data_IF_286739863944
#
_entry.id   IF_286739863944
#
_cell.length_a   1.000
_cell.length_b   1.000
_cell.length_c   1.000
_cell.angle_alpha   90.00
_cell.angle_beta   90.00
_cell.angle_gamma   90.00
#
_symmetry.space_group_name_H-M   'P 1'
#
loop_
_entity.id
_entity.type
_entity.pdbx_description
1 polymer ?
#
# COMPACT_ATOMS: atom_id res chain seq x y z
N UNK A 1 48.66 16.23 1.31
CA UNK A 1 47.46 16.53 0.48
C UNK A 1 46.46 14.77 1.32
N UNK A 2 45.55 15.12 1.68
CA UNK A 2 44.89 14.31 2.23
C UNK A 2 43.79 14.17 0.99
N UNK A 3 43.61 13.43 0.12
CA UNK A 3 42.63 13.39 -1.21
C UNK A 3 41.13 12.79 0.05
N UNK A 4 39.92 13.57 0.24
CA UNK A 4 38.64 12.77 1.12
C UNK A 4 38.06 12.48 -0.36
N UNK A 5 38.11 11.26 -0.42
CA UNK A 5 36.94 10.71 -1.64
C UNK A 5 35.68 10.98 -1.22
N UNK A 6 34.95 11.99 -1.56
CA UNK A 6 33.37 11.58 -1.39
C UNK A 6 33.20 10.42 -2.28
N UNK A 7 32.31 9.04 -1.50
CA UNK A 7 31.60 8.52 -2.18
C UNK A 7 30.51 8.73 -2.89
N UNK A 8 30.50 9.21 -3.88
CA UNK A 8 29.04 9.10 -4.89
C UNK A 8 28.45 7.75 -4.54
N UNK A 9 27.35 7.99 -3.94
CA UNK A 9 26.82 6.94 -3.85
C UNK A 9 25.68 6.76 -5.30
N UNK A 10 25.59 5.74 -6.53
CA UNK A 10 25.02 5.51 -7.59
C UNK A 10 23.84 5.65 -7.21
N UNK A 11 23.33 6.15 -8.00
CA UNK A 11 21.66 6.86 -8.15
C UNK A 11 21.22 5.39 -8.01
N UNK A 12 20.31 5.21 -6.74
CA UNK A 12 19.66 4.21 -6.26
C UNK A 12 18.10 3.74 -6.92
N UNK A 13 17.74 2.81 -7.77
CA UNK A 13 17.38 2.54 -9.01
C UNK A 13 16.15 2.70 -8.26
N UNK A 14 15.65 3.44 -7.15
CA UNK A 14 14.14 3.20 -6.43
C UNK A 14 12.79 3.17 -6.91
N UNK A 15 12.09 2.23 -6.52
CA UNK A 15 10.54 2.56 -7.41
C UNK A 15 9.62 3.13 -6.94
N UNK A 16 10.16 3.75 -5.54
CA UNK A 16 9.64 4.65 -5.15
C UNK A 16 10.29 5.40 -4.19
N UNK A 17 9.73 6.73 -4.08
CA UNK A 17 10.79 8.26 -2.81
C UNK A 17 9.78 9.27 -2.66
N UNK A 18 10.06 8.95 -1.81
CA UNK A 18 9.32 10.55 -0.66
C UNK A 18 10.60 11.21 0.18
N UNK A 19 10.60 12.67 -0.19
CA UNK A 19 11.67 13.18 0.45
C UNK A 19 10.99 14.02 1.11
N UNK A 20 11.66 14.85 2.41
CA UNK A 20 11.12 15.39 3.16
C UNK A 20 9.83 15.82 3.24
N UNK A 21 8.79 14.97 3.42
CA UNK A 21 7.14 15.13 3.28
C UNK A 21 7.09 15.68 4.52
N UNK A 22 6.15 16.97 4.48
CA UNK A 22 5.23 17.54 5.33
C UNK A 22 4.01 17.71 5.21
N UNK A 23 3.25 17.43 6.37
CA UNK A 23 1.59 17.79 6.29
C UNK A 23 1.03 18.14 7.24
N UNK A 24 0.35 19.34 7.21
CA UNK A 24 -0.08 19.78 8.35
C UNK A 24 -1.80 19.61 7.97
N UNK A 25 -2.71 19.66 9.48
CA UNK A 25 -4.15 19.55 8.98
C UNK A 25 -4.53 20.96 9.75
N UNK A 26 -5.54 21.60 9.45
CA UNK A 26 -5.88 22.54 10.44
C UNK A 26 -7.51 22.19 10.84
N UNK A 27 -7.32 22.34 12.18
CA UNK A 27 -8.91 21.57 13.03
C UNK A 27 -9.14 22.73 13.86
N UNK A 28 -10.67 22.61 14.18
CA UNK A 28 -10.97 23.77 15.10
C UNK A 28 -11.91 24.69 13.96
N UNK A 29 -13.01 25.23 14.89
CA UNK A 29 -13.82 26.56 14.13
C UNK A 29 -12.84 27.93 14.67
N UNK A 30 -13.05 28.82 13.77
CA UNK A 30 -12.09 30.16 14.69
C UNK A 30 -13.50 30.90 15.56
N UNK A 31 -12.18 31.07 16.29
CA UNK A 31 -11.13 31.60 16.03
C UNK A 31 -10.04 30.57 16.75
N UNK A 32 -10.44 29.58 17.53
CA UNK A 32 -9.86 28.61 18.60
C UNK A 32 -8.99 27.47 16.77
N UNK A 33 -8.87 27.76 15.92
CA UNK A 33 -8.21 27.46 14.76
C UNK A 33 -6.78 26.65 15.69
N UNK A 34 -6.49 25.26 15.30
CA UNK A 34 -5.46 24.81 15.41
C UNK A 34 -4.39 23.64 14.48
N UNK A 35 -3.05 24.50 13.89
CA UNK A 35 -2.90 23.21 12.90
C UNK A 35 -2.01 22.69 13.87
N UNK A 36 -2.31 21.24 13.13
CA UNK A 36 -1.64 19.76 13.62
C UNK A 36 -0.94 19.38 12.31
N UNK A 37 0.10 19.33 12.79
CA UNK A 37 1.44 19.34 12.02
C UNK A 37 1.63 17.34 12.22
N UNK A 38 1.17 16.79 11.33
CA UNK A 38 1.08 15.14 11.21
C UNK A 38 2.53 14.76 10.55
N UNK A 39 2.87 15.14 9.39
CA UNK A 39 4.59 14.67 9.01
C UNK A 39 5.00 15.86 8.71
N UNK A 40 6.71 15.84 9.12
CA UNK A 40 7.39 16.40 9.43
C UNK A 40 8.56 16.25 8.93
N UNK A 41 8.98 16.19 7.70
CA UNK A 41 10.29 15.55 7.03
C UNK A 41 10.20 14.29 6.65
N UNK A 42 10.03 13.61 5.94
CA UNK A 42 9.34 12.14 6.22
C UNK A 42 10.11 11.75 5.02
N UNK A 43 11.35 10.78 5.40
CA UNK A 43 11.88 10.36 4.43
C UNK A 43 11.84 8.34 4.14
N UNK A 44 11.12 8.30 2.60
CA UNK A 44 11.15 6.97 2.55
C UNK A 44 11.46 6.51 1.21
N UNK A 45 12.38 5.56 1.21
CA UNK A 45 12.65 5.08 -0.43
C UNK A 45 12.15 3.52 -0.46
N UNK A 46 11.53 2.92 -1.67
CA UNK A 46 11.40 1.43 -1.50
C UNK A 46 12.10 1.35 -3.02
N UNK A 47 13.13 -0.04 -2.54
CA UNK A 47 13.72 -0.88 -3.79
C UNK A 47 13.00 -1.70 -4.36
N UNK A 48 13.45 -2.09 -5.54
CA UNK A 48 12.73 -3.18 -6.60
C UNK A 48 12.88 -4.03 -5.66
N UNK A 49 11.52 -5.20 -5.74
CA UNK A 49 11.62 -6.20 -4.63
C UNK A 49 11.65 -6.40 -3.56
N UNK A 50 11.42 -4.76 -2.50
CA UNK A 50 11.81 -4.86 -1.13
C UNK A 50 10.06 -4.74 -0.70
N UNK A 51 10.40 -5.61 0.41
CA UNK A 51 8.81 -5.61 1.50
C UNK A 51 9.67 -4.85 2.51
N UNK A 52 8.98 -3.62 2.51
CA UNK A 52 9.00 -2.50 4.05
C UNK A 52 7.53 -2.71 4.56
N UNK A 53 8.04 -2.65 5.99
CA UNK A 53 7.11 -2.49 6.98
C UNK A 53 7.03 -0.99 7.71
N UNK A 54 5.75 -0.29 7.59
CA UNK A 54 5.37 1.01 8.14
C UNK A 54 4.78 0.69 9.16
N UNK A 55 5.61 0.87 10.61
CA UNK A 55 5.08 0.73 11.69
C UNK A 55 5.12 2.28 12.61
N UNK A 56 3.97 2.57 13.58
CA UNK A 56 4.33 3.06 14.30
C UNK A 56 2.40 3.43 15.17
N UNK A 57 2.78 4.06 16.16
CA UNK A 57 1.35 4.30 17.18
C UNK A 57 0.13 5.41 16.35
N UNK A 58 -0.53 5.09 16.54
CA UNK A 58 -2.06 5.66 16.40
C UNK A 58 -1.55 7.01 16.32
N UNK A 59 -2.50 7.48 14.77
CA UNK A 59 -2.37 9.33 14.51
C UNK A 59 -1.31 9.63 14.50
N UNK A 60 0.38 8.35 14.59
CA UNK A 60 1.30 9.22 14.00
C UNK A 60 1.67 9.47 12.23
N UNK A 61 0.49 9.54 11.70
CA UNK A 61 0.92 10.17 10.36
C UNK A 61 0.46 9.01 9.27
N UNK A 62 1.03 7.25 9.57
CA UNK A 62 0.57 6.35 8.76
C UNK A 62 -0.19 6.47 7.61
N UNK A 63 -1.19 6.57 7.91
CA UNK A 63 -2.42 6.62 6.89
C UNK A 63 -2.34 8.41 6.10
N UNK A 64 -1.77 9.16 6.46
CA UNK A 64 -1.80 10.62 5.90
C UNK A 64 -0.43 10.31 4.98
N UNK A 65 0.55 9.31 5.49
CA UNK A 65 1.96 9.50 4.57
C UNK A 65 1.29 8.10 3.22
N UNK A 66 0.56 7.91 3.65
CA UNK A 66 -0.09 6.31 2.68
C UNK A 66 -0.78 6.87 1.12
N UNK A 67 -1.92 7.96 1.70
CA UNK A 67 -2.49 9.05 0.97
C UNK A 67 -1.53 9.95 0.37
N UNK A 68 -1.02 10.22 0.89
CA UNK A 68 0.37 11.26 -0.20
C UNK A 68 1.38 10.23 -0.89
N UNK A 69 1.49 9.29 -0.71
CA UNK A 69 2.35 8.39 -1.60
C UNK A 69 1.56 7.94 -3.05
N UNK A 70 0.33 7.35 -3.07
CA UNK A 70 -0.57 7.51 -3.82
C UNK A 70 -1.14 8.45 -4.62
N UNK A 71 -0.90 9.38 -4.04
CA UNK A 71 -1.45 11.24 -4.23
C UNK A 71 -2.72 11.27 -4.06
N UNK A 72 -3.14 10.84 -3.21
CA UNK A 72 -4.75 11.25 -2.82
C UNK A 72 -4.62 12.77 -2.00
N UNK A 73 -3.41 12.97 -1.23
CA UNK A 73 -2.85 14.03 -0.60
C UNK A 73 -1.93 14.69 -0.98
N UNK A 74 -1.70 15.97 -1.36
CA UNK A 74 -0.98 16.82 -1.86
C UNK A 74 -0.07 16.73 -0.32
N UNK A 75 1.48 16.55 -0.34
CA UNK A 75 2.60 17.55 0.49
C UNK A 75 2.08 18.74 0.88
N UNK A 76 2.58 18.90 1.28
CA UNK A 76 2.72 21.04 1.65
C UNK A 76 4.16 20.98 1.55
N UNK A 77 4.72 20.12 1.91
CA UNK A 77 6.27 20.24 1.39
C UNK A 77 7.00 18.86 0.99
N UNK A 78 8.12 18.75 0.20
CA UNK A 78 9.04 17.50 -0.20
C UNK A 78 8.23 17.16 -1.40
N UNK A 79 8.70 16.05 -1.96
CA UNK A 79 8.23 15.18 -3.64
C UNK A 79 7.92 13.49 -2.67
N UNK A 80 7.36 13.11 -4.20
CA UNK A 80 7.11 11.90 -4.31
C UNK A 80 7.16 11.46 -5.74
N UNK A 81 8.51 10.78 -5.88
CA UNK A 81 8.76 10.31 -7.06
C UNK A 81 8.23 8.68 -7.51
N UNK A 82 8.05 8.01 -8.70
CA UNK A 82 7.38 6.45 -8.75
C UNK A 82 7.48 6.07 -9.96
N UNK A 83 8.09 5.02 -9.94
CA UNK A 83 8.19 4.39 -11.48
C UNK A 83 7.15 2.99 -11.84
N UNK A 84 6.73 3.14 -12.59
CA UNK A 84 5.95 1.71 -13.22
C UNK A 84 3.85 2.55 -12.36
N UNK A 85 3.67 1.15 -12.21
CA UNK A 85 1.99 1.33 -11.55
C UNK A 85 1.79 1.51 -10.25
N UNK A 86 1.02 1.66 -9.59
CA UNK A 86 0.81 1.50 -7.88
C UNK A 86 -0.47 0.75 -8.17
N UNK A 87 -0.16 0.37 -7.33
CA UNK A 87 -1.83 -0.32 -6.70
C UNK A 87 -1.75 -0.09 -5.31
N UNK A 88 -2.90 0.27 -4.45
CA UNK A 88 -3.40 0.68 -3.01
C UNK A 88 -4.09 -0.27 -2.73
N UNK A 89 -4.14 -0.99 -1.43
CA UNK A 89 -5.49 -1.57 -1.11
C UNK A 89 -5.75 -0.65 0.27
N UNK A 90 -6.47 0.46 0.64
CA UNK A 90 -6.81 1.05 2.22
C UNK A 90 -7.21 0.16 2.67
N UNK A 91 -6.93 0.89 4.13
CA UNK A 91 -7.36 0.10 5.43
C UNK A 91 -9.10 -0.42 5.18
N UNK A 92 -9.92 0.78 4.77
CA UNK A 92 -11.60 0.69 4.44
C UNK A 92 -11.65 -0.03 3.45
N UNK A 93 -12.24 -1.05 2.70
CA UNK A 93 -12.67 -1.17 1.03
C UNK A 93 -13.60 0.17 0.33
N UNK A 94 -12.58 0.52 -0.08
CA UNK A 94 -13.46 1.32 -1.57
C UNK A 94 -13.85 0.54 -2.96
N UNK A 95 -15.24 0.29 -2.69
CA UNK A 95 -16.20 -0.67 -3.25
C UNK A 95 -17.54 -0.15 -3.31
N UNK A 96 -18.03 -0.34 -4.50
CA UNK A 96 -19.13 -0.38 -5.06
C UNK A 96 -20.29 -1.38 -4.50
N UNK A 97 -21.09 -1.27 -3.06
CA UNK A 97 -22.08 -2.00 -2.51
C UNK A 97 -23.19 -2.66 -3.58
N UNK A 98 -23.21 -2.68 -4.60
CA UNK A 98 -24.64 -2.97 -5.63
C UNK A 98 -23.67 -4.10 -6.97
N UNK A 99 -22.54 -3.78 -6.75
CA UNK A 99 -21.79 -4.65 -7.85
C UNK A 99 -21.39 -5.64 -7.21
N UNK A 100 -20.93 -6.90 -7.84
CA UNK A 100 -20.42 -8.38 -7.32
C UNK A 100 -19.28 -8.59 -7.45
N UNK A 101 -18.16 -9.01 -7.47
CA UNK A 101 -17.27 -9.42 -7.29
C UNK A 101 -16.39 -9.35 -8.71
N UNK A 102 -17.29 -10.18 -9.50
CA UNK A 102 -16.60 -10.10 -10.87
C UNK A 102 -16.99 -8.66 -11.79
N UNK A 103 -17.82 -8.28 -11.43
CA UNK A 103 -18.14 -6.40 -12.05
C UNK A 103 -17.15 -5.58 -11.47
N UNK A 104 -16.92 -5.65 -9.69
CA UNK A 104 -15.80 -4.65 -9.31
C UNK A 104 -14.49 -5.01 -10.15
N UNK A 105 -13.93 -6.35 -10.50
CA UNK A 105 -12.59 -6.46 -10.91
C UNK A 105 -13.16 -5.82 -12.52
N UNK A 106 -14.07 -5.92 -13.12
CA UNK A 106 -14.38 -5.82 -14.87
C UNK A 106 -14.20 -4.17 -14.85
N UNK A 107 -14.80 -3.59 -13.75
CA UNK A 107 -14.68 -2.18 -13.60
C UNK A 107 -13.27 -1.71 -13.58
N UNK A 108 -12.54 -1.96 -12.51
CA UNK A 108 -11.37 -1.92 -12.50
C UNK A 108 -10.26 -1.70 -13.64
N UNK A 109 -10.54 -3.43 -14.13
CA UNK A 109 -9.78 -3.54 -15.30
C UNK A 109 -9.62 -2.31 -16.43
N UNK A 110 -10.74 -2.30 -16.40
CA UNK A 110 -11.09 -1.01 -17.35
C UNK A 110 -10.26 0.00 -17.58
N UNK A 111 -10.60 0.42 -15.80
CA UNK A 111 -9.62 1.40 -15.34
C UNK A 111 -8.15 1.69 -15.63
N UNK A 112 -8.19 0.75 -15.37
CA UNK A 112 -6.35 0.19 -15.61
C UNK A 112 -6.18 -0.26 -17.54
N UNK A 113 -7.05 -0.31 -18.08
CA UNK A 113 -6.79 0.01 -19.47
C UNK A 113 -6.11 -1.66 -19.92
N UNK A 114 -6.85 -2.54 -18.97
CA UNK A 114 -6.45 -3.99 -19.12
C UNK A 114 -7.62 -4.25 -20.88
N UNK A 115 -7.18 -5.23 -21.43
CA UNK A 115 -7.70 -6.26 -22.22
C UNK A 115 -8.53 -7.09 -21.73
N UNK A 116 -9.88 -7.54 -22.32
CA UNK A 116 -10.89 -8.58 -21.46
C UNK A 116 -10.08 -9.84 -21.20
N UNK A 117 -8.83 -10.31 -21.63
CA UNK A 117 -8.26 -11.34 -21.51
C UNK A 117 -6.78 -10.96 -20.47
N UNK A 118 -6.63 -10.40 -20.11
CA UNK A 118 -5.70 -9.84 -19.29
C UNK A 118 -6.10 -9.91 -18.16
N UNK A 119 -7.42 -9.14 -17.93
CA UNK A 119 -8.37 -9.08 -16.67
C UNK A 119 -8.80 -10.62 -15.90
N UNK A 120 -9.23 -11.35 -17.04
CA UNK A 120 -9.85 -11.87 -16.65
C UNK A 120 -8.59 -13.39 -16.12
N UNK A 121 -7.13 -13.17 -16.91
CA UNK A 121 -6.47 -14.15 -16.16
C UNK A 121 -5.76 -13.50 -15.31
N UNK A 122 -5.92 -12.39 -14.98
CA UNK A 122 -5.43 -11.78 -13.40
C UNK A 122 -6.50 -12.01 -12.63
N UNK A 123 -7.84 -11.75 -13.00
CA UNK A 123 -8.74 -11.96 -11.95
C UNK A 123 -9.03 -13.91 -11.50
N UNK A 124 -8.76 -14.55 -12.16
CA UNK A 124 -8.77 -15.68 -11.82
C UNK A 124 -7.70 -16.67 -10.82
N UNK A 125 -6.32 -16.01 -11.19
CA UNK A 125 -5.53 -16.17 -10.83
C UNK A 125 -5.65 -15.24 -8.86
N UNK A 126 -5.88 -14.33 -9.41
CA UNK A 126 -6.78 -13.65 -7.53
C UNK A 126 -7.38 -14.16 -7.11
N UNK A 127 -8.41 -14.60 -7.55
CA UNK A 127 -9.24 -16.09 -6.71
C UNK A 127 -8.83 -16.99 -6.30
N UNK A 128 -8.01 -17.61 -7.40
CA UNK A 128 -7.27 -18.56 -7.09
C UNK A 128 -6.24 -18.77 -5.35
N UNK A 129 -5.64 -17.34 -4.92
CA UNK A 129 -4.74 -17.48 -4.47
C UNK A 129 -5.31 -16.53 -2.87
N UNK A 130 -6.05 -16.11 -3.87
CA UNK A 130 -6.55 -15.69 -1.95
C UNK A 130 -8.10 -16.34 -1.49
N UNK A 131 -8.77 -17.62 -2.68
CA UNK A 131 -9.98 -18.66 -2.09
C UNK A 131 -11.18 -17.96 -1.76
N UNK A 132 -11.65 -17.01 -2.89
CA UNK A 132 -13.10 -16.70 -2.85
C UNK A 132 -13.72 -16.13 -4.03
N UNK A 133 -13.25 -17.24 -5.17
CA UNK A 133 -13.82 -17.76 -6.34
C UNK A 133 -15.44 -17.78 -6.17
N UNK A 134 -15.79 -18.54 -5.45
CA UNK A 134 -17.63 -19.07 -4.92
C UNK A 134 -18.00 -17.91 -4.60
N UNK A 135 -17.23 -16.71 -3.91
CA UNK A 135 -18.34 -15.52 -4.20
C UNK A 135 -18.56 -14.37 -5.37
N UNK A 136 -17.59 -15.09 -6.81
CA UNK A 136 -17.80 -14.31 -7.84
C UNK A 136 -18.93 -13.09 -8.04
N UNK A 137 -19.99 -14.04 -8.11
CA UNK A 137 -21.61 -13.54 -8.10
C UNK A 137 -22.07 -12.45 -6.92
N UNK A 138 -21.31 -12.75 -6.21
CA UNK A 138 -21.83 -12.18 -4.91
C UNK A 138 -21.50 -10.68 -4.87
N UNK A 139 -22.70 -9.78 -4.35
CA UNK A 139 -22.37 -8.36 -4.71
C UNK A 139 -21.76 -7.78 -3.23
N UNK A 140 -21.21 -7.10 -2.79
CA UNK A 140 -20.28 -6.38 -2.21
C UNK A 140 -20.69 -6.11 -0.79
N UNK A 141 -22.30 -5.69 -0.74
CA UNK A 141 -23.35 -5.38 0.35
C UNK A 141 -23.35 -6.65 1.11
N UNK A 142 -22.90 -7.99 0.38
CA UNK A 142 -23.57 -9.50 0.94
C UNK A 142 -22.56 -9.83 1.23
N UNK A 143 -21.34 -9.48 1.19
CA UNK A 143 -20.03 -10.41 1.40
C UNK A 143 -19.78 -10.25 3.02
N UNK A 144 -18.98 -11.03 3.32
CA UNK A 144 -18.43 -10.94 5.12
C UNK A 144 -17.36 -9.79 4.95
N UNK A 145 -16.94 -9.13 6.43
CA UNK A 145 -15.67 -8.25 6.03
C UNK A 145 -14.49 -8.74 5.59
N UNK A 146 -14.02 -10.04 5.93
CA UNK A 146 -12.98 -10.91 5.92
C UNK A 146 -12.71 -11.69 3.61
N UNK A 147 -13.58 -11.69 3.35
CA UNK A 147 -14.37 -11.68 1.92
C UNK A 147 -14.08 -10.32 1.14
N UNK A 148 -14.82 -9.39 2.02
CA UNK A 148 -14.43 -8.00 1.57
C UNK A 148 -13.29 -7.55 1.43
N UNK A 149 -12.40 -7.73 2.22
CA UNK A 149 -10.75 -7.76 2.52
C UNK A 149 -10.04 -7.98 1.23
N UNK A 150 -10.20 -9.54 1.14
CA UNK A 150 -9.70 -10.52 -0.38
C UNK A 150 -10.49 -9.23 -1.64
N UNK A 151 -11.22 -9.29 -1.71
CA UNK A 151 -11.58 -8.17 -2.98
C UNK A 151 -10.91 -6.86 -2.98
N UNK A 152 -11.18 -5.96 -1.64
CA UNK A 152 -10.26 -5.16 -2.04
C UNK A 152 -8.70 -5.01 -2.29
N UNK A 153 -8.03 -6.47 -1.42
CA UNK A 153 -6.60 -6.67 -2.01
C UNK A 153 -6.74 -7.02 -3.27
N UNK A 154 -7.59 -8.17 -3.74
CA UNK A 154 -7.61 -8.18 -5.45
C UNK A 154 -7.78 -7.30 -6.29
N UNK A 155 -8.21 -6.25 -6.21
CA UNK A 155 -8.53 -4.96 -7.13
C UNK A 155 -6.88 -3.93 -7.08
N UNK A 156 -6.27 -4.03 -5.73
CA UNK A 156 -5.35 -3.95 -5.62
C UNK A 156 -4.09 -3.92 -6.55
N UNK A 157 -4.14 -5.73 -6.48
CA UNK A 157 -3.16 -6.44 -7.55
C UNK A 157 -3.50 -6.62 -8.64
N UNK A 158 -4.89 -6.18 -9.47
CA UNK A 158 -5.18 -6.69 -10.33
C UNK A 158 -4.49 -6.40 -11.65
N UNK A 159 -3.95 -5.15 -11.79
CA UNK A 159 -3.40 -4.52 -12.69
C UNK A 159 -1.86 -5.00 -12.79
N UNK A 160 -1.10 -5.65 -12.06
CA UNK A 160 0.08 -6.53 -11.46
C UNK A 160 0.86 -5.13 -11.16
N UNK A 161 0.65 -4.26 -10.30
CA UNK A 161 1.75 -2.83 -10.32
C UNK A 161 2.89 -3.43 -9.45
N UNK A 162 4.03 -2.31 -9.98
CA UNK A 162 5.54 -2.76 -9.61
C UNK A 162 5.36 -2.43 -8.14
N UNK A 163 4.92 -0.98 -8.11
CA UNK A 163 4.79 -0.98 -6.45
C UNK A 163 3.02 -1.30 -5.68
N UNK A 164 2.78 -1.69 -4.97
CA UNK A 164 1.77 -2.04 -4.04
C UNK A 164 1.61 -1.07 -2.66
N UNK A 165 0.97 -0.55 -2.38
CA UNK A 165 0.87 0.32 -0.75
C UNK A 165 -0.20 -0.71 -0.34
N UNK A 166 -0.26 -1.37 1.21
CA UNK A 166 -1.04 -1.79 1.75
C UNK A 166 -1.70 -1.31 3.00
N UNK A 167 -2.54 -0.95 3.58
CA UNK A 167 -2.98 -0.26 4.52
C UNK A 167 -3.82 -1.40 5.80
N UNK A 168 -2.82 -2.43 6.26
CA UNK A 168 -3.45 -3.16 7.19
C UNK A 168 -4.38 -4.38 6.29
N UNK A 169 -4.21 -4.97 5.12
CA UNK A 169 -4.47 -5.51 4.15
C UNK A 169 -5.31 -6.87 4.92
N UNK A 170 -4.57 -7.58 5.99
CA UNK A 170 -4.99 -8.76 6.46
C UNK A 170 -6.25 -8.51 7.46
N UNK A 171 -6.80 -7.61 8.08
CA UNK A 171 -7.78 -6.83 8.92
C UNK A 171 -8.93 -7.83 8.78
N UNK A 172 -9.38 -8.85 9.16
CA UNK A 172 -10.47 -9.92 9.32
C UNK A 172 -10.11 -11.01 8.47
N UNK A 173 -8.64 -11.27 8.06
CA UNK A 173 -8.36 -12.84 7.41
C UNK A 173 -8.14 -13.88 8.59
N UNK A 174 -8.79 -15.06 8.09
CA UNK A 174 -8.62 -15.83 9.37
C UNK A 174 -7.18 -16.70 9.04
N UNK A 175 -6.51 -17.39 9.73
CA UNK A 175 -5.67 -18.21 9.27
C UNK A 175 -4.59 -18.44 7.85
N UNK A 176 -5.44 -19.19 7.24
CA UNK A 176 -5.32 -19.81 6.06
C UNK A 176 -5.11 -18.54 4.77
N UNK A 177 -6.00 -17.31 5.04
CA UNK A 177 -6.35 -16.22 4.08
C UNK A 177 -4.92 -15.57 4.12
N UNK A 178 -4.19 -15.72 6.10
CA UNK A 178 -3.09 -14.56 6.25
C UNK A 178 -2.00 -15.62 5.83
N UNK A 179 -1.61 -16.78 5.68
CA UNK A 179 -0.56 -17.37 5.21
C UNK A 179 -0.74 -17.06 3.48
N UNK A 180 -1.77 -17.62 2.68
CA UNK A 180 -1.51 -16.97 1.44
C UNK A 180 -1.69 -15.42 1.08
N UNK A 181 -1.56 -14.84 2.04
CA UNK A 181 -1.35 -13.53 1.47
C UNK A 181 0.03 -13.32 1.71
N UNK A 182 0.74 -13.69 2.26
CA UNK A 182 2.09 -13.62 2.44
C UNK A 182 3.13 -14.57 1.40
N UNK A 183 2.67 -15.64 1.04
CA UNK A 183 2.94 -16.05 -0.15
C UNK A 183 2.82 -15.18 -1.35
N UNK A 184 1.87 -14.25 -1.47
CA UNK A 184 1.40 -13.63 -2.79
C UNK A 184 2.45 -12.66 -2.47
N UNK A 185 2.75 -12.11 -1.14
CA UNK A 185 4.00 -10.94 -1.13
C UNK A 185 5.57 -11.22 -1.28
N UNK A 186 5.64 -12.47 -0.94
CA UNK A 186 6.86 -13.35 -1.47
C UNK A 186 6.68 -13.73 -2.95
N UNK A 187 5.79 -14.46 -3.53
CA UNK A 187 5.98 -14.18 -5.23
C UNK A 187 6.38 -13.24 -5.77
N UNK A 188 5.13 -11.86 -5.62
CA UNK A 188 5.63 -10.68 -6.24
C UNK A 188 7.12 -9.80 -5.68
N UNK A 189 7.96 -10.24 -4.32
CA UNK A 189 9.27 -9.76 -4.33
C UNK A 189 10.05 -10.70 -5.16
N UNK A 190 9.78 -11.96 -5.52
CA UNK A 190 10.72 -12.50 -6.13
C UNK A 190 10.79 -11.98 -7.72
N UNK A 191 9.65 -11.99 -8.17
CA UNK A 191 9.22 -10.77 -9.75
C UNK A 191 9.85 -9.88 -9.50
N UNK A 192 10.55 -8.98 -8.56
CA UNK A 192 11.21 -7.49 -8.48
C UNK A 192 9.85 -6.64 -8.27
N UNK A 193 8.77 -7.30 -7.62
CA UNK A 193 7.49 -6.35 -7.22
C UNK A 193 7.61 -5.94 -6.06
N UNK A 194 7.70 -4.69 -5.44
CA UNK A 194 7.45 -3.93 -4.46
C UNK A 194 6.84 -3.93 -3.78
N UNK A 195 6.59 -3.89 -2.45
CA UNK A 195 5.43 -3.92 -1.20
C UNK A 195 5.82 -3.12 -0.28
N UNK A 196 4.95 -2.22 0.28
CA UNK A 196 5.11 -1.22 1.59
C UNK A 196 3.72 -1.74 2.11
N UNK A 197 3.70 -2.35 3.31
CA UNK A 197 2.41 -2.52 4.27
C UNK A 197 3.02 -1.97 5.74
N UNK A 198 1.70 -1.28 5.45
CA UNK A 198 1.27 -0.54 7.45
C UNK A 198 0.80 -2.17 8.32
N UNK A 199 1.37 -1.96 9.28
CA UNK A 199 0.94 -3.06 10.14
C UNK A 199 1.24 -2.64 11.90
N UNK A 200 0.26 -2.97 12.45
CA UNK A 200 0.09 -2.39 14.25
C UNK A 200 0.53 -3.78 14.80
N UNK A 201 1.25 -4.83 13.89
CA UNK A 201 1.13 -6.32 14.63
C UNK A 201 2.53 -6.66 13.78
N UNK A 202 3.65 -6.38 14.51
CA UNK A 202 5.12 -6.69 14.17
C UNK A 202 4.67 -8.24 14.59
N UNK A 203 4.50 -9.00 14.67
CA UNK A 203 5.16 -10.55 15.13
C UNK A 203 5.42 -10.98 14.17
N UNK A 204 5.71 -10.45 12.63
CA UNK A 204 6.40 -12.15 11.38
C UNK A 204 7.74 -10.53 11.06
N UNK A 205 8.11 -9.85 11.67
CA UNK A 205 9.37 -8.80 11.53
C UNK A 205 10.39 -9.62 10.40
N UNK A 206 10.77 -11.16 10.26
CA UNK A 206 11.32 -11.78 9.82
C UNK A 206 10.85 -11.77 8.11
N UNK A 207 9.49 -11.26 8.04
CA UNK A 207 8.76 -11.04 6.46
C UNK A 207 9.47 -10.06 6.07
N UNK A 208 10.16 -9.27 6.39
CA UNK A 208 9.92 -7.71 6.42
C UNK A 208 11.82 -7.54 5.65
N UNK A 209 12.11 -7.01 4.54
CA UNK A 209 13.29 -6.79 4.73
C UNK A 209 13.66 -5.90 5.45
N UNK A 210 13.16 -4.76 5.50
CA UNK A 210 13.03 -3.30 7.04
C UNK A 210 11.44 -3.17 7.25
N UNK A 211 12.03 -2.48 8.23
CA UNK A 211 10.43 -1.84 9.11
C UNK A 211 11.55 -0.76 9.52
N UNK A 212 9.91 0.43 8.92
CA UNK A 212 10.20 2.06 9.39
C UNK A 212 9.26 2.58 10.15
N UNK A 213 9.34 2.88 11.75
CA UNK A 213 8.93 3.11 12.52
C UNK A 213 8.52 5.10 12.33
N UNK A 214 7.64 5.24 12.33
CA UNK A 214 6.57 6.38 12.02
C UNK A 214 6.46 6.85 13.42
N UNK A 215 7.04 7.82 13.95
CA UNK A 215 6.81 8.54 15.50
C UNK A 215 6.80 10.12 15.07
N UNK A 216 5.65 10.48 15.99
CA UNK A 216 5.76 12.22 15.51
C UNK A 216 6.19 12.75 14.30
N UNK A 217 5.33 12.15 13.46
CA UNK A 217 5.87 12.42 12.20
C UNK A 217 6.65 12.30 11.43
N UNK A 218 8.16 11.55 11.97
CA UNK A 218 9.12 11.36 11.05
C UNK A 218 9.19 10.13 11.31
N UNK A 219 10.46 9.60 10.16
CA UNK A 219 10.47 8.15 9.75
C UNK A 219 12.12 7.85 10.39
N UNK A 220 11.82 6.97 10.83
CA UNK A 220 13.30 6.43 11.35
C UNK A 220 13.18 4.32 10.94
N UNK A 221 14.25 4.47 10.10
CA UNK A 221 14.68 2.55 10.00
C UNK A 221 14.93 2.07 11.48
N UNK A 222 14.19 0.77 11.72
CA UNK A 222 14.05 -0.19 12.62
C UNK A 222 15.30 -1.17 12.72
#
# INVERSE_FOLDING_TARGET
MNSSGSAESEPVNAVLTAEGIEKSFRQGWWPARRDSRVLRGVDLVLQPGEVVGLTGENGSGKSTLMKILVGEYRPDAGTVTRVGRLGYCPQQPVVYERLTCDEHFELFGCAYRMTPHEERRSRRGLYAALGFERYADTRADRLSGGTLAKLNLGLAMLADPEVLLLDEPYSGFDWDTYLRFWELVAQRRETGRSVLIISHFVTDEHRFDRIVDLRNGRAAAR
#
